data_IF_266642647602
#
_entry.id   IF_266642647602
#
_cell.length_a   1.000
_cell.length_b   1.000
_cell.length_c   1.000
_cell.angle_alpha   90.00
_cell.angle_beta   90.00
_cell.angle_gamma   90.00
#
_symmetry.space_group_name_H-M   'P 1'
#
loop_
_entity.id
_entity.type
_entity.pdbx_description
1 polymer ?
#
# COMPACT_ATOMS: atom_id res chain seq x y z
N UNK A 1 32.57 2.39 52.41
CA UNK A 1 31.25 1.76 52.64
C UNK A 1 30.72 1.08 51.68
N UNK A 2 30.12 -0.20 52.19
CA UNK A 2 29.11 -1.25 52.26
C UNK A 2 29.22 -1.31 50.95
N UNK A 3 29.52 -2.84 50.23
CA UNK A 3 28.90 -3.28 49.19
C UNK A 3 27.44 -3.99 49.69
N UNK A 4 26.27 -3.70 48.87
CA UNK A 4 25.67 -4.67 48.57
C UNK A 4 24.79 -4.91 47.32
N UNK A 5 25.18 -6.42 46.94
CA UNK A 5 24.72 -7.18 46.16
C UNK A 5 23.35 -7.32 46.38
N UNK A 6 22.61 -7.03 45.31
CA UNK A 6 21.44 -7.83 45.72
C UNK A 6 20.22 -8.44 43.67
N UNK A 7 20.73 -9.71 44.42
CA UNK A 7 19.96 -10.59 43.09
C UNK A 7 19.32 -11.70 44.21
N UNK A 8 17.43 -11.43 43.60
CA UNK A 8 16.80 -12.19 44.40
C UNK A 8 16.03 -12.47 42.97
N UNK A 9 15.86 -13.63 42.53
CA UNK A 9 14.50 -14.31 41.91
C UNK A 9 13.32 -14.57 42.78
N UNK A 10 12.76 -14.57 41.78
CA UNK A 10 11.22 -15.63 42.32
C UNK A 10 10.10 -15.81 40.79
N UNK A 11 9.98 -16.94 40.00
CA UNK A 11 9.24 -17.30 39.65
C UNK A 11 8.01 -17.33 40.13
N UNK A 12 6.49 -17.54 39.59
CA UNK A 12 5.62 -18.25 39.46
C UNK A 12 4.39 -17.25 38.22
N UNK A 13 3.92 -18.03 37.42
CA UNK A 13 3.07 -19.09 37.07
C UNK A 13 1.54 -18.41 36.83
N UNK A 14 0.86 -18.70 35.61
CA UNK A 14 -1.00 -19.02 35.76
C UNK A 14 -1.22 -17.38 35.02
N UNK A 15 -1.79 -17.70 34.13
CA UNK A 15 -2.96 -16.55 33.92
C UNK A 15 -2.94 -16.86 32.26
N UNK A 16 -3.58 -17.88 32.11
CA UNK A 16 -4.49 -17.64 30.75
C UNK A 16 -5.87 -17.81 30.65
N UNK A 17 -6.22 -16.42 30.32
CA UNK A 17 -7.84 -16.24 29.82
C UNK A 17 -8.13 -16.95 28.38
N UNK A 18 -8.77 -18.11 28.41
CA UNK A 18 -9.88 -18.75 27.30
C UNK A 18 -10.56 -17.45 27.09
N UNK A 19 -10.27 -17.06 26.21
CA UNK A 19 -11.30 -15.61 25.64
C UNK A 19 -11.30 -16.34 24.16
N UNK A 20 -12.48 -17.09 24.74
CA UNK A 20 -13.66 -17.63 23.68
C UNK A 20 -14.04 -16.08 22.83
N UNK A 21 -14.07 -15.57 21.97
CA UNK A 21 -13.92 -15.03 20.58
C UNK A 21 -14.87 -15.40 20.23
N UNK A 22 -16.27 -15.99 20.13
CA UNK A 22 -17.01 -16.34 19.12
C UNK A 22 -17.60 -15.82 18.68
N UNK A 23 -17.13 -16.25 17.36
CA UNK A 23 -18.14 -15.07 16.10
C UNK A 23 -18.33 -13.75 16.18
N UNK A 24 -17.69 -13.05 15.21
CA UNK A 24 -18.19 -12.47 14.45
C UNK A 24 -17.77 -12.60 13.09
N UNK A 25 -18.51 -13.43 12.50
CA UNK A 25 -18.59 -13.67 11.21
C UNK A 25 -18.62 -12.14 10.34
N UNK A 26 -17.67 -12.41 9.60
CA UNK A 26 -17.51 -11.16 8.82
C UNK A 26 -19.42 -11.19 7.86
N UNK A 27 -20.04 -10.13 8.63
CA UNK A 27 -21.36 -9.57 7.57
C UNK A 27 -20.84 -9.37 6.59
N UNK A 28 -20.87 -10.53 5.72
CA UNK A 28 -21.21 -10.75 4.12
C UNK A 28 -21.77 -9.77 3.05
N UNK A 29 -21.49 -8.35 2.92
CA UNK A 29 -22.16 -7.73 2.02
C UNK A 29 -21.87 -7.88 0.86
N UNK A 30 -23.72 -8.25 0.20
CA UNK A 30 -23.92 -8.74 -0.74
C UNK A 30 -23.04 -8.08 -1.64
N UNK A 31 -21.97 -8.73 -2.40
CA UNK A 31 -21.39 -8.32 -3.67
C UNK A 31 -19.08 -7.92 -3.24
N UNK A 32 -18.98 -8.44 -2.42
CA UNK A 32 -17.59 -8.26 -2.19
C UNK A 32 -16.58 -10.03 -2.56
N UNK A 33 -15.53 -9.36 -3.21
CA UNK A 33 -15.31 -10.79 -3.76
C UNK A 33 -14.75 -11.61 -2.50
N UNK A 34 -14.46 -13.04 -2.43
CA UNK A 34 -14.53 -14.18 -1.14
C UNK A 34 -12.98 -13.72 -0.24
N UNK A 35 -13.10 -13.97 1.33
CA UNK A 35 -12.59 -13.70 1.86
C UNK A 35 -11.12 -14.31 0.93
N UNK A 36 -10.54 -14.93 0.53
CA UNK A 36 -9.59 -15.51 0.09
C UNK A 36 -8.60 -15.07 -1.34
N UNK A 37 -9.54 -14.63 -1.89
CA UNK A 37 -9.50 -13.61 -2.77
C UNK A 37 -8.89 -12.17 -2.25
N UNK A 38 -9.56 -11.54 -1.10
CA UNK A 38 -9.36 -10.36 -0.45
C UNK A 38 -7.67 -10.23 -0.17
N UNK A 39 -7.76 -11.60 0.86
CA UNK A 39 -6.60 -11.58 1.38
C UNK A 39 -5.08 -11.61 0.66
N UNK A 40 -5.47 -12.61 -0.73
CA UNK A 40 -4.43 -12.93 -1.88
C UNK A 40 -4.47 -11.12 -2.54
N UNK A 41 -5.09 -10.95 -3.39
CA UNK A 41 -4.91 -9.25 -3.07
C UNK A 41 -3.86 -8.37 -2.54
N UNK A 42 -4.26 -8.65 -1.23
CA UNK A 42 -3.65 -7.59 -0.44
C UNK A 42 -2.28 -7.91 -0.54
N UNK A 43 -1.58 -9.53 0.18
CA UNK A 43 -0.74 -9.70 -0.53
C UNK A 43 0.35 -9.21 -1.35
N UNK A 44 -0.01 -9.51 -2.67
CA UNK A 44 0.34 -9.24 -3.97
C UNK A 44 0.47 -7.69 -4.07
N UNK A 45 -0.65 -6.80 -3.50
CA UNK A 45 -0.10 -5.46 -2.97
C UNK A 45 0.67 -5.25 -2.19
N UNK A 46 0.94 -5.73 -1.17
CA UNK A 46 2.30 -5.62 -0.78
C UNK A 46 3.19 -6.10 -0.72
N UNK A 47 3.50 -7.27 -1.44
CA UNK A 47 4.33 -7.32 -2.74
C UNK A 47 4.56 -6.18 -3.38
N UNK A 48 3.63 -5.55 -4.13
CA UNK A 48 4.11 -4.89 -5.39
C UNK A 48 4.84 -3.63 -4.83
N UNK A 49 3.74 -2.97 -3.46
CA UNK A 49 4.79 -2.03 -2.30
C UNK A 49 6.16 -2.41 -2.21
N UNK A 50 6.76 -3.63 -2.39
CA UNK A 50 7.83 -3.59 -1.31
C UNK A 50 8.67 -3.66 -2.32
N UNK A 51 8.58 -3.78 -3.71
CA UNK A 51 8.75 -4.19 -5.09
C UNK A 51 9.05 -2.52 -5.35
N UNK A 52 8.29 -1.68 -5.75
CA UNK A 52 8.40 -0.45 -5.92
C UNK A 52 9.40 0.40 -4.46
N UNK A 53 8.70 0.13 -3.44
CA UNK A 53 9.90 0.85 -2.74
C UNK A 53 11.32 0.42 -2.71
N UNK A 54 11.72 -0.63 -2.73
CA UNK A 54 12.69 -1.42 -3.29
C UNK A 54 13.79 -1.17 -4.42
N UNK A 55 12.87 -0.27 -5.61
CA UNK A 55 13.62 0.34 -6.37
C UNK A 55 14.06 1.91 -6.21
N UNK A 56 13.38 1.90 -4.94
CA UNK A 56 14.14 3.55 -4.39
C UNK A 56 15.62 3.85 -3.65
N UNK A 57 15.96 4.59 -3.92
CA UNK A 57 17.42 4.76 -2.88
C UNK A 57 16.89 4.99 -1.58
N UNK A 58 17.98 4.58 -0.33
CA UNK A 58 17.61 4.64 0.52
C UNK A 58 17.02 6.11 1.11
N UNK A 59 17.40 7.31 0.31
CA UNK A 59 17.12 8.32 0.56
C UNK A 59 15.79 9.21 0.21
N UNK A 60 15.49 8.68 -1.19
CA UNK A 60 14.07 8.75 -1.47
C UNK A 60 12.87 8.08 -1.12
N UNK A 61 13.39 6.48 -0.34
CA UNK A 61 12.70 5.57 -0.10
C UNK A 61 11.86 6.19 1.35
N UNK A 62 12.94 6.66 1.99
CA UNK A 62 12.67 7.72 3.53
C UNK A 62 11.28 8.56 3.23
N UNK A 63 11.67 9.83 2.43
CA UNK A 63 10.87 10.72 1.58
C UNK A 63 9.54 9.95 1.07
N UNK A 64 9.69 9.48 0.79
CA UNK A 64 8.65 9.17 0.09
C UNK A 64 7.29 7.84 1.34
N UNK A 65 8.42 7.22 1.70
CA UNK A 65 7.29 6.79 2.85
C UNK A 65 6.66 8.31 3.95
N UNK A 66 7.42 8.92 4.42
CA UNK A 66 6.80 10.21 5.04
C UNK A 66 5.57 11.17 4.25
N UNK A 67 5.69 10.67 3.21
CA UNK A 67 4.49 11.03 2.43
C UNK A 67 3.22 10.46 2.67
N UNK A 68 3.42 9.46 2.57
CA UNK A 68 2.55 8.27 2.68
C UNK A 68 2.17 8.04 4.08
N UNK A 69 2.92 8.28 4.67
CA UNK A 69 2.48 8.59 6.31
C UNK A 69 1.61 9.21 6.63
N UNK A 70 1.78 10.56 6.20
CA UNK A 70 1.11 11.82 5.93
C UNK A 70 -0.04 11.54 5.53
N UNK A 71 -0.26 10.94 4.65
CA UNK A 71 -1.44 10.46 3.85
C UNK A 71 -2.52 9.68 4.63
N UNK A 72 -1.48 8.65 5.19
CA UNK A 72 -2.26 7.56 5.67
C UNK A 72 -2.76 8.17 7.21
N UNK A 73 -2.03 8.99 7.64
CA UNK A 73 -2.69 9.68 9.28
C UNK A 73 -3.68 10.65 9.11
N UNK A 74 -4.30 10.95 7.52
CA UNK A 74 -4.78 12.67 7.05
C UNK A 74 -4.57 13.46 7.76
N UNK A 75 -2.94 13.87 7.37
CA UNK A 75 -2.38 15.23 7.67
C UNK A 75 -2.30 15.76 6.29
N UNK A 76 -2.41 14.66 5.26
CA UNK A 76 -2.47 15.12 3.93
C UNK A 76 -4.03 14.76 3.72
N UNK A 77 -4.63 15.46 2.38
CA UNK A 77 -6.36 14.61 1.95
C UNK A 77 -6.03 15.00 0.64
N UNK A 78 -4.96 15.10 -0.42
CA UNK A 78 -4.83 15.63 -1.67
C UNK A 78 -4.03 14.55 -2.07
N UNK A 79 -4.39 13.13 -2.65
CA UNK A 79 -3.42 11.79 -3.04
C UNK A 79 -2.64 12.53 -4.69
N UNK A 80 -3.56 13.61 -4.95
CA UNK A 80 -2.84 13.89 -6.74
C UNK A 80 -1.88 15.25 -6.67
N UNK A 81 -2.20 15.49 -5.12
CA UNK A 81 -0.79 16.77 -4.71
C UNK A 81 0.54 15.45 -4.18
N UNK A 82 0.03 14.91 -3.26
CA UNK A 82 1.27 14.32 -3.07
C UNK A 82 1.84 13.05 -4.13
N UNK A 83 1.33 12.78 -4.84
CA UNK A 83 1.82 11.78 -6.07
C UNK A 83 2.56 12.80 -6.83
N UNK A 84 2.10 13.94 -7.28
CA UNK A 84 3.08 15.06 -7.57
C UNK A 84 4.30 15.29 -7.29
N UNK A 85 3.93 15.74 -5.99
CA UNK A 85 4.71 15.90 -4.49
C UNK A 85 5.95 14.67 -4.99
N UNK A 86 5.78 12.95 -4.96
CA UNK A 86 6.85 12.26 -4.89
C UNK A 86 7.50 11.96 -6.28
N UNK A 87 6.38 12.30 -7.60
CA UNK A 87 7.33 12.65 -8.55
C UNK A 87 8.15 13.57 -8.66
N UNK A 88 8.32 14.94 -8.36
CA UNK A 88 9.05 15.87 -7.74
C UNK A 88 10.64 15.43 -6.95
N UNK A 89 10.26 14.66 -6.61
CA UNK A 89 11.68 13.73 -5.56
C UNK A 89 12.48 12.88 -5.97
N UNK A 90 11.54 11.85 -6.88
CA UNK A 90 12.32 10.99 -7.92
C UNK A 90 13.02 11.50 -8.69
N UNK A 91 14.45 10.35 -9.62
CA UNK A 91 14.96 10.37 -10.31
C UNK A 91 14.27 9.84 -12.15
N UNK A 92 14.73 9.89 -12.73
CA UNK A 92 14.23 9.43 -13.79
C UNK A 92 14.46 7.81 -13.76
N UNK A 93 15.32 7.29 -13.21
CA UNK A 93 15.56 5.91 -13.29
C UNK A 93 14.88 5.14 -12.33
N UNK A 94 14.55 6.14 -11.56
CA UNK A 94 13.55 5.30 -10.32
C UNK A 94 12.49 5.39 -10.72
N UNK A 95 11.95 6.74 -10.92
CA UNK A 95 10.43 6.36 -11.39
C UNK A 95 10.09 5.52 -12.78
N UNK A 96 11.05 5.38 -13.50
CA UNK A 96 11.04 4.04 -14.41
C UNK A 96 11.26 2.57 -13.85
N UNK A 97 12.10 2.53 -12.78
CA UNK A 97 11.74 1.03 -11.98
C UNK A 97 10.70 0.92 -11.13
N UNK A 98 10.04 2.02 -10.39
CA UNK A 98 8.48 1.89 -10.18
C UNK A 98 7.82 1.96 -11.18
N UNK A 99 7.70 2.02 -12.10
CA UNK A 99 6.83 1.81 -13.53
C UNK A 99 6.56 0.80 -14.01
N UNK A 100 7.71 -0.11 -13.79
CA UNK A 100 8.77 -1.23 -14.09
C UNK A 100 8.37 -2.31 -13.42
N UNK A 101 8.28 -1.90 -11.85
CA UNK A 101 8.02 -3.08 -11.19
C UNK A 101 6.54 -3.17 -10.82
N UNK A 102 5.54 -2.08 -10.93
CA UNK A 102 3.83 -1.87 -11.32
C UNK A 102 3.56 -3.08 -12.32
N UNK A 103 4.30 -2.58 -13.80
CA UNK A 103 3.68 -4.09 -14.53
C UNK A 103 4.04 -4.88 -14.59
N UNK A 104 5.48 -5.40 -13.74
CA UNK A 104 5.66 -6.61 -13.30
C UNK A 104 4.30 -7.51 -12.49
N UNK A 105 3.97 -6.25 -11.79
CA UNK A 105 2.53 -6.45 -10.60
C UNK A 105 1.75 -6.68 -11.60
N UNK A 106 0.95 -6.00 -11.92
CA UNK A 106 0.06 -5.90 -13.55
C UNK A 106 -0.27 -7.24 -13.89
N UNK A 107 1.11 -7.59 -14.35
CA UNK A 107 1.55 -8.53 -15.74
C UNK A 107 1.23 -9.93 -14.56
N UNK A 108 1.45 -10.13 -13.90
CA UNK A 108 1.43 -11.27 -12.41
C UNK A 108 -0.20 -11.31 -12.18
N UNK A 109 -0.58 -10.66 -11.74
CA UNK A 109 -2.31 -10.34 -11.50
C UNK A 109 -3.03 -10.66 -12.98
N UNK A 110 -2.91 -10.41 -13.64
CA UNK A 110 -3.45 -11.10 -15.23
C UNK A 110 -3.10 -12.29 -15.23
N UNK A 111 -1.99 -13.06 -15.10
CA UNK A 111 -1.85 -14.14 -15.51
C UNK A 111 -2.40 -15.12 -14.62
N UNK A 112 -2.33 -14.99 -13.07
CA UNK A 112 -2.79 -15.82 -12.03
C UNK A 112 -4.71 -15.59 -11.53
N UNK A 113 -5.22 -14.74 -12.23
CA UNK A 113 -6.39 -14.59 -11.48
C UNK A 113 -7.16 -13.58 -12.73
N UNK A 114 -8.10 -14.11 -13.32
CA UNK A 114 -9.39 -13.49 -13.98
C UNK A 114 -9.60 -12.22 -14.33
N UNK A 115 -9.18 -11.64 -15.48
CA UNK A 115 -9.11 -9.88 -15.46
C UNK A 115 -10.72 -9.66 -15.14
N UNK A 116 -11.10 -8.40 -14.64
CA UNK A 116 -12.14 -7.72 -14.42
C UNK A 116 -12.85 -7.44 -15.93
N UNK A 117 -13.88 -7.68 -16.29
CA UNK A 117 -14.20 -7.48 -17.58
C UNK A 117 -14.18 -5.78 -17.68
N UNK A 118 -13.67 -5.57 -18.26
CA UNK A 118 -13.16 -3.80 -19.24
C UNK A 118 -11.64 -3.45 -18.40
N UNK A 119 -10.79 -3.89 -18.06
CA UNK A 119 -9.25 -3.30 -17.76
C UNK A 119 -8.79 -3.49 -18.90
N UNK A 120 -8.24 -1.83 -19.38
CA UNK A 120 -7.53 -1.34 -20.64
C UNK A 120 -6.12 -2.35 -20.33
N UNK A 121 -6.49 -3.11 -21.58
CA UNK A 121 -4.75 -3.77 -22.16
C UNK A 121 -3.70 -2.89 -22.04
N UNK A 122 -3.19 -2.47 -21.30
CA UNK A 122 -1.69 -2.02 -21.23
C UNK A 122 -1.29 -1.64 -22.89
N UNK A 123 -0.67 -0.06 -22.56
CA UNK A 123 -0.21 0.23 -23.98
C UNK A 123 1.61 -0.99 -24.40
N UNK A 124 1.24 -0.98 -25.90
CA UNK A 124 2.21 -2.10 -26.48
C UNK A 124 3.64 -1.45 -26.43
N UNK A 125 4.64 -2.50 -26.14
CA UNK A 125 5.91 -2.19 -25.65
C UNK A 125 6.59 -1.40 -27.18
N UNK A 126 6.57 0.24 -26.94
CA UNK A 126 7.21 1.34 -27.88
C UNK A 126 6.71 2.30 -27.98
N UNK A 127 5.71 2.62 -27.31
CA UNK A 127 5.36 4.20 -27.39
C UNK A 127 6.00 5.02 -26.30
N UNK A 128 6.06 5.96 -27.28
CA UNK A 128 7.06 7.25 -26.40
C UNK A 128 5.82 8.48 -25.56
N UNK A 129 7.00 9.40 -25.26
CA UNK A 129 6.73 9.79 -23.79
C UNK A 129 5.18 9.84 -23.06
N UNK A 130 5.45 9.95 -21.69
CA UNK A 130 4.38 9.83 -20.72
C UNK A 130 3.69 11.41 -20.62
N UNK A 131 2.85 11.89 -21.79
CA UNK A 131 2.52 12.99 -21.75
C UNK A 131 0.78 12.79 -22.40
N UNK A 132 -0.09 11.61 -21.83
CA UNK A 132 -1.19 11.69 -22.04
C UNK A 132 -2.09 10.95 -20.81
N UNK A 133 -3.19 11.72 -20.32
CA UNK A 133 -3.92 11.96 -19.48
C UNK A 133 -4.40 10.86 -18.35
N UNK A 134 -3.88 9.61 -19.28
CA UNK A 134 -4.29 8.36 -18.24
C UNK A 134 -3.16 7.52 -18.11
N UNK A 135 -1.77 7.73 -18.68
CA UNK A 135 -0.93 6.85 -18.24
C UNK A 135 -0.51 7.02 -16.37
N UNK A 136 -0.06 5.77 -15.69
CA UNK A 136 -0.05 6.17 -13.87
C UNK A 136 1.37 6.97 -14.40
N UNK A 137 2.25 7.89 -13.35
CA UNK A 137 2.42 8.09 -12.80
C UNK A 137 3.67 7.26 -11.71
N UNK A 138 4.99 7.38 -11.66
CA UNK A 138 5.53 7.10 -10.32
C UNK A 138 5.14 7.22 -8.84
N UNK A 139 4.79 8.28 -8.66
CA UNK A 139 3.99 9.38 -7.59
C UNK A 139 2.65 8.70 -7.23
N UNK A 140 1.72 8.13 -8.71
CA UNK A 140 0.52 7.63 -8.38
C UNK A 140 0.56 6.33 -8.18
N UNK A 141 1.56 5.50 -9.07
CA UNK A 141 1.87 4.17 -8.59
C UNK A 141 2.03 4.16 -7.00
N UNK A 142 3.16 4.31 -6.61
CA UNK A 142 3.05 4.94 -4.99
C UNK A 142 2.58 4.93 -3.92
N UNK A 143 1.37 6.43 -4.37
CA UNK A 143 0.25 6.69 -3.42
C UNK A 143 -0.48 5.21 -3.34
N UNK A 144 -1.06 4.72 -4.46
CA UNK A 144 -1.86 3.72 -4.67
C UNK A 144 -1.62 2.36 -3.91
N UNK A 145 -0.57 2.31 -3.85
CA UNK A 145 0.47 0.86 -3.07
C UNK A 145 0.43 1.34 -1.77
N UNK A 146 1.33 2.67 -1.54
CA UNK A 146 1.57 3.03 -0.06
C UNK A 146 -0.03 3.64 0.89
N UNK A 147 -1.19 3.84 0.62
CA UNK A 147 -2.63 4.40 1.44
C UNK A 147 -3.06 3.35 1.51
N UNK A 148 -3.35 3.33 2.90
CA UNK A 148 -4.53 2.66 2.93
C UNK A 148 -5.69 1.75 2.52
N UNK A 149 -6.55 1.04 2.25
CA UNK A 149 -7.76 1.13 1.57
C UNK A 149 -8.88 1.53 2.52
N UNK A 150 -8.74 2.01 3.76
CA UNK A 150 -9.65 2.70 4.29
C UNK A 150 -9.99 4.40 4.49
N UNK A 151 -8.47 4.68 4.48
CA UNK A 151 -7.99 6.01 3.87
C UNK A 151 -8.38 6.53 2.74
N UNK A 152 -8.15 5.71 1.76
CA UNK A 152 -8.98 5.95 0.50
C UNK A 152 -10.23 5.80 0.45
N UNK A 153 -10.80 5.30 0.78
CA UNK A 153 -12.11 5.07 1.25
C UNK A 153 -13.16 6.31 1.60
N UNK A 154 -12.36 6.65 2.90
CA UNK A 154 -12.54 7.82 3.70
C UNK A 154 -12.82 9.62 2.75
N UNK A 155 -11.64 9.42 2.20
CA UNK A 155 -11.17 10.50 1.03
C UNK A 155 -11.85 10.18 -0.06
N UNK A 156 -12.52 9.40 -0.57
CA UNK A 156 -12.78 9.38 -1.75
C UNK A 156 -14.79 9.45 -1.02
N UNK A 157 -15.08 9.20 0.07
CA UNK A 157 -16.19 9.53 0.43
C UNK A 157 -16.28 11.00 0.72
N UNK A 158 -15.12 11.76 1.41
CA UNK A 158 -15.20 13.36 1.48
C UNK A 158 -15.46 13.95 0.10
N UNK A 159 -14.27 13.66 -0.42
CA UNK A 159 -14.74 14.25 -2.35
C UNK A 159 -16.37 14.02 -2.62
N UNK A 160 -16.85 13.23 -2.53
CA UNK A 160 -18.30 13.00 -2.99
C UNK A 160 -19.56 14.02 -2.00
N UNK A 161 -19.01 13.83 -0.59
CA UNK A 161 -20.21 14.82 0.32
C UNK A 161 -19.92 16.23 0.54
N UNK A 162 -18.74 16.60 -0.24
CA UNK A 162 -18.01 17.92 -0.41
C UNK A 162 -18.48 18.55 -1.69
N UNK A 163 -19.26 18.03 -2.81
CA UNK A 163 -19.51 18.51 -4.11
C UNK A 163 -21.02 19.14 -3.62
#
# INVERSE_FOLDING_TARGET
MKHVLSLAAAALAIGLPLGAAAQSAPDSAPGGPPPEMRARMERARDDARAAALGALSAAHRTQVQAILDQLNSGKLNDPRAAAAQIDGLLTADESKAVLAAHDKAVASFHRDGNPPPGAPQGPPPGAAPPDARGAPTAGRVLVMLGVNRDRMHEMMRAMHDGA
#
